data_IF_809295204830
#
_entry.id   IF_809295204830
#
_cell.length_a   1.000
_cell.length_b   1.000
_cell.length_c   1.000
_cell.angle_alpha   90.00
_cell.angle_beta   90.00
_cell.angle_gamma   90.00
#
_symmetry.space_group_name_H-M   'P 1'
#
loop_
_entity.id
_entity.type
_entity.pdbx_description
1 polymer ?
#
# COMPACT_ATOMS: atom_id res chain seq x y z
N UNK A 1 31.80 -10.24 -12.79
CA UNK A 1 31.34 -9.54 -11.28
C UNK A 1 31.88 -8.56 -10.54
N UNK A 2 31.84 -6.93 -10.65
CA UNK A 2 32.93 -6.06 -10.27
C UNK A 2 32.30 -6.03 -8.85
N UNK A 3 33.88 -5.94 -7.92
CA UNK A 3 33.99 -6.00 -6.67
C UNK A 3 33.86 -4.41 -6.61
N UNK A 4 33.01 -3.94 -5.21
CA UNK A 4 33.21 -2.69 -4.93
C UNK A 4 32.80 -2.60 -3.13
N UNK A 5 34.03 -2.13 -2.57
CA UNK A 5 34.48 -2.11 -1.35
C UNK A 5 33.57 -0.28 -0.78
N UNK A 6 32.68 -0.65 0.34
CA UNK A 6 31.95 0.19 0.81
C UNK A 6 31.99 0.80 2.55
N UNK A 7 32.69 1.52 3.07
CA UNK A 7 33.30 1.65 4.58
C UNK A 7 31.31 1.89 4.81
N UNK A 8 30.96 1.22 5.78
CA UNK A 8 29.48 1.48 6.45
C UNK A 8 30.08 2.15 8.50
N UNK A 9 29.30 3.15 8.77
CA UNK A 9 29.49 3.03 10.22
C UNK A 9 28.82 2.59 10.83
N UNK A 10 29.17 2.37 12.31
CA UNK A 10 28.94 1.40 13.19
C UNK A 10 27.17 1.07 13.15
N UNK A 11 26.43 2.40 13.22
CA UNK A 11 25.00 2.38 13.04
C UNK A 11 24.39 2.19 12.18
N UNK A 12 24.67 1.86 11.02
CA UNK A 12 24.47 1.33 9.47
C UNK A 12 24.30 -0.27 9.56
N UNK A 13 25.52 -0.53 10.43
CA UNK A 13 26.11 -2.34 10.05
C UNK A 13 25.00 -2.82 10.67
N UNK A 14 24.64 -2.03 12.43
CA UNK A 14 23.84 -2.87 13.06
C UNK A 14 22.38 -2.79 13.03
N UNK A 15 21.58 -2.06 12.44
CA UNK A 15 20.38 -1.49 11.29
C UNK A 15 20.41 -2.67 10.42
N UNK A 16 21.97 -2.77 9.29
CA UNK A 16 21.52 -4.29 8.35
C UNK A 16 21.51 -5.60 8.78
N UNK A 17 22.16 -5.69 9.91
CA UNK A 17 22.49 -6.58 10.70
C UNK A 17 21.15 -7.77 11.37
N UNK A 18 20.14 -6.41 11.75
CA UNK A 18 18.91 -6.84 11.98
C UNK A 18 18.12 -7.21 10.97
N UNK A 19 17.91 -6.43 9.82
CA UNK A 19 17.20 -7.09 8.74
C UNK A 19 17.58 -8.13 7.80
N UNK A 20 18.90 -8.55 7.48
CA UNK A 20 19.46 -10.07 7.30
C UNK A 20 18.47 -10.73 7.33
N UNK A 21 18.38 -11.94 6.21
CA UNK A 21 17.60 -13.07 6.64
C UNK A 21 18.22 -13.92 6.94
N UNK A 22 18.07 -15.05 7.13
CA UNK A 22 19.27 -16.65 7.07
C UNK A 22 19.40 -17.02 5.97
N UNK A 23 20.51 -16.80 5.34
CA UNK A 23 21.41 -17.65 4.47
C UNK A 23 21.62 -15.97 3.62
N UNK A 24 20.86 -14.95 3.42
CA UNK A 24 20.94 -13.74 2.58
C UNK A 24 22.53 -13.20 2.64
N UNK A 25 22.97 -12.80 1.86
CA UNK A 25 24.14 -11.79 1.83
C UNK A 25 23.87 -10.75 1.90
N UNK A 26 25.28 -9.71 2.50
CA UNK A 26 24.45 -7.96 2.77
C UNK A 26 24.31 -7.63 1.30
N UNK A 27 24.79 -7.93 0.43
CA UNK A 27 24.84 -7.24 -1.14
C UNK A 27 22.90 -7.92 -1.31
N UNK A 28 22.38 -9.19 -0.86
CA UNK A 28 21.32 -9.19 -1.41
C UNK A 28 20.25 -8.23 -0.37
N UNK A 29 20.55 -7.98 0.55
CA UNK A 29 19.85 -7.16 1.28
C UNK A 29 19.71 -5.84 0.96
N UNK A 30 20.73 -5.07 0.52
CA UNK A 30 21.10 -4.38 0.27
C UNK A 30 20.16 -3.80 -1.25
N UNK A 31 19.94 -4.74 -2.26
CA UNK A 31 19.37 -4.97 -3.32
C UNK A 31 17.83 -4.80 -3.00
N UNK A 32 17.41 -5.89 -1.82
CA UNK A 32 16.14 -5.94 -1.63
C UNK A 32 15.59 -5.15 -0.93
N UNK A 33 16.08 -4.48 -0.22
CA UNK A 33 16.01 -2.88 0.12
C UNK A 33 15.59 -1.87 -0.48
N UNK A 34 16.75 -1.81 -1.81
CA UNK A 34 16.33 -0.47 -2.72
C UNK A 34 15.09 -1.21 -4.17
N UNK A 35 15.26 -2.46 -3.74
CA UNK A 35 13.62 -2.48 -5.08
C UNK A 35 12.56 -2.30 -3.92
N UNK A 36 12.44 -2.80 -2.81
CA UNK A 36 11.11 -2.44 -2.04
C UNK A 36 11.58 -1.27 -2.17
N UNK A 37 11.99 0.28 -1.93
CA UNK A 37 11.63 1.12 -2.03
C UNK A 37 11.38 1.81 -3.54
N UNK A 38 12.02 1.27 -4.84
CA UNK A 38 11.54 1.63 -6.11
C UNK A 38 10.06 1.07 -6.18
N UNK A 39 9.35 -0.22 -5.84
CA UNK A 39 8.02 -0.28 -5.71
C UNK A 39 6.89 0.26 -4.90
N UNK A 40 7.40 1.02 -3.57
CA UNK A 40 6.77 1.55 -3.34
C UNK A 40 7.04 3.26 -3.63
N UNK A 41 7.71 3.82 -4.64
CA UNK A 41 8.44 4.83 -5.04
C UNK A 41 6.97 5.22 -6.25
N UNK A 42 7.20 3.94 -7.22
CA UNK A 42 6.38 3.59 -8.81
C UNK A 42 5.04 3.04 -8.31
N UNK A 43 4.52 2.63 -6.83
CA UNK A 43 3.21 2.32 -7.30
C UNK A 43 2.47 3.31 -6.18
N UNK A 44 1.54 4.18 -7.28
CA UNK A 44 0.63 5.47 -7.02
C UNK A 44 -0.46 4.12 -6.18
N UNK A 45 -0.48 3.86 -4.73
CA UNK A 45 -1.70 3.12 -4.51
C UNK A 45 -2.96 3.71 -5.11
N UNK A 46 -3.40 4.62 -5.12
CA UNK A 46 -4.92 4.88 -6.23
C UNK A 46 -4.76 4.47 -7.62
N UNK A 47 -3.84 4.34 -8.01
CA UNK A 47 -4.09 4.11 -9.53
C UNK A 47 -4.12 2.41 -9.16
N UNK A 48 -3.67 2.17 -8.29
CA UNK A 48 -3.91 0.29 -8.28
C UNK A 48 -5.58 0.01 -8.18
N UNK A 49 -6.31 0.92 -7.45
CA UNK A 49 -7.77 0.65 -7.50
C UNK A 49 -8.78 1.33 -8.28
N UNK A 50 -8.19 2.00 -9.03
CA UNK A 50 -8.89 2.38 -10.30
C UNK A 50 -9.69 1.60 -11.43
N UNK A 51 -11.03 1.75 -11.00
CA UNK A 51 -12.07 0.51 -11.83
C UNK A 51 -11.96 -0.71 -11.20
N UNK A 52 -11.32 -0.76 -9.95
CA UNK A 52 -11.76 -2.77 -9.40
C UNK A 52 -13.28 -2.66 -9.18
N UNK A 53 -14.09 -1.47 -9.21
CA UNK A 53 -15.21 -1.94 -9.24
C UNK A 53 -16.39 -1.95 -10.69
N UNK A 54 -15.38 -1.81 -11.87
CA UNK A 54 -16.11 -1.24 -13.21
C UNK A 54 -16.99 -2.39 -13.73
N UNK A 55 -16.03 -4.06 -13.37
CA UNK A 55 -16.94 -4.90 -13.65
C UNK A 55 -18.16 -5.40 -13.18
N UNK A 56 -18.53 -5.00 -12.18
CA UNK A 56 -19.51 -5.44 -11.16
C UNK A 56 -20.66 -4.04 -10.84
N UNK A 57 -20.81 -3.00 -11.82
CA UNK A 57 -21.27 -2.37 -12.01
C UNK A 57 -22.94 -2.25 -11.49
N UNK A 58 -23.49 -3.06 -11.99
CA UNK A 58 -24.68 -3.61 -11.79
C UNK A 58 -25.22 -3.97 -10.04
N UNK A 59 -24.65 -4.29 -9.26
CA UNK A 59 -24.13 -4.72 -8.11
C UNK A 59 -23.70 -3.52 -6.94
N UNK A 60 -22.93 -2.45 -7.97
CA UNK A 60 -22.44 -1.35 -7.21
C UNK A 60 -23.69 -0.64 -7.11
N UNK A 61 -24.77 -0.66 -8.37
CA UNK A 61 -26.01 0.71 -8.33
C UNK A 61 -26.67 0.01 -7.00
N UNK A 62 -27.15 -1.52 -7.12
CA UNK A 62 -27.79 -1.84 -5.97
C UNK A 62 -27.56 -1.97 -4.62
N UNK A 63 -26.40 -1.66 -4.19
CA UNK A 63 -25.69 -0.99 -2.80
C UNK A 63 -25.73 0.47 -2.88
N UNK A 64 -26.09 1.24 -3.69
CA UNK A 64 -25.93 2.89 -4.07
C UNK A 64 -27.41 2.71 -3.58
N UNK A 65 -28.55 1.49 -3.99
CA UNK A 65 -30.39 2.12 -3.95
C UNK A 65 -30.31 1.74 -2.21
N UNK A 66 -29.82 0.66 -1.86
CA UNK A 66 -30.05 0.45 -0.67
C UNK A 66 -29.64 1.46 0.52
N UNK A 67 -28.38 1.70 0.20
CA UNK A 67 -27.43 2.94 1.19
C UNK A 67 -28.17 4.12 0.73
N UNK A 68 -29.24 4.96 -0.34
CA UNK A 68 -29.99 6.17 -0.40
C UNK A 68 -31.12 5.74 0.67
N UNK A 69 -32.11 4.18 0.04
CA UNK A 69 -33.37 4.38 1.12
C UNK A 69 -32.88 4.29 2.49
N UNK A 70 -31.91 3.70 2.79
CA UNK A 70 -31.66 3.80 4.52
C UNK A 70 -31.19 5.16 5.22
N UNK A 71 -30.39 6.15 3.93
CA UNK A 71 -30.21 7.62 4.39
C UNK A 71 -31.64 8.20 4.40
N UNK A 72 -32.95 7.78 3.27
CA UNK A 72 -33.95 8.85 2.76
C UNK A 72 -34.81 8.29 4.38
N UNK A 73 -34.64 7.16 4.59
CA UNK A 73 -35.60 7.11 6.19
C UNK A 73 -35.44 7.04 7.49
N UNK A 74 -33.43 7.20 7.33
CA UNK A 74 -33.12 7.84 8.51
C UNK A 74 -33.02 9.79 8.75
N UNK A 75 -33.17 9.78 7.21
CA UNK A 75 -33.47 11.48 7.56
C UNK A 75 -34.71 12.24 8.25
N UNK A 76 -34.44 12.34 9.28
CA UNK A 76 -35.91 12.57 10.12
C UNK A 76 -35.74 14.49 9.99
N UNK A 77 -36.75 14.93 9.30
CA UNK A 77 -36.91 16.28 8.68
C UNK A 77 -36.88 17.09 10.34
N UNK A 78 -35.80 18.15 10.45
CA UNK A 78 -35.93 18.77 11.19
C UNK A 78 -37.46 20.00 10.94
N UNK A 79 -38.14 19.40 10.61
CA UNK A 79 -39.57 20.47 10.39
C UNK A 79 -40.70 20.04 11.46
N UNK A 80 -40.42 19.66 13.13
CA UNK A 80 -41.46 19.88 14.53
C UNK A 80 -40.82 20.74 15.17
N UNK A 81 -40.44 21.73 14.87
CA UNK A 81 -40.30 22.54 16.60
C UNK A 81 -41.56 24.09 16.23
#
# INVERSE_FOLDING_TARGET
MTQKTISLNEKAYKILRKFKKDKESYSDLIIRLCDVQEKKENEDILLKYIGVFKDNSDYWEQVEKEIQKERDLHLTSEENI
#
